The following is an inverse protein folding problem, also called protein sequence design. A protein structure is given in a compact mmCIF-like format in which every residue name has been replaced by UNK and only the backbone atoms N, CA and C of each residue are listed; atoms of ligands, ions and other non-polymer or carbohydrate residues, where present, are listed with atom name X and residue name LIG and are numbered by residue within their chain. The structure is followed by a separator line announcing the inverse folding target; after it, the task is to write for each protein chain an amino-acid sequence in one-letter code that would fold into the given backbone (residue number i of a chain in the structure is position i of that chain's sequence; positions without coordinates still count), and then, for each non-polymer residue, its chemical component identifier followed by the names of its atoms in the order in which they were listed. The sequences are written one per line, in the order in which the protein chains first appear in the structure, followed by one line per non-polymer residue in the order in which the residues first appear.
data_IF_667670514894
#
_entry.id   IF_667670514894
#
_cell.length_a   1.000
_cell.length_b   1.000
_cell.length_c   1.000
_cell.angle_alpha   90.00
_cell.angle_beta   90.00
_cell.angle_gamma   90.00
#
_symmetry.space_group_name_H-M   'P 1'
#
loop_
_entity.id
_entity.type
_entity.pdbx_description
1 polymer ?
#
# COMPACT_ATOMS: atom_id res chain seq x y z
N UNK A 1 16.12 -2.12 -9.98
CA UNK A 1 16.06 -3.01 -8.32
C UNK A 1 14.94 -2.25 -7.87
N UNK A 2 13.74 -2.35 -7.75
CA UNK A 2 12.41 -2.58 -7.18
C UNK A 2 12.89 -2.38 -5.53
N UNK A 3 13.19 -1.17 -4.93
CA UNK A 3 13.88 -0.83 -3.69
C UNK A 3 12.30 -0.54 -3.01
N UNK A 4 11.57 -1.93 -2.68
CA UNK A 4 10.64 -2.07 -1.23
C UNK A 4 11.10 -1.64 -0.05
N UNK A 5 12.07 -1.38 -0.08
CA UNK A 5 13.23 -1.28 1.29
C UNK A 5 12.81 -0.29 2.25
N UNK A 6 11.95 0.73 1.79
CA UNK A 6 11.24 1.78 2.26
C UNK A 6 9.45 1.56 2.35
N UNK A 7 8.91 0.40 2.27
CA UNK A 7 7.18 0.34 2.34
C UNK A 7 7.20 -0.02 3.48
N UNK A 8 6.01 0.12 4.64
CA UNK A 8 5.22 0.04 5.37
C UNK A 8 4.03 -0.95 4.78
N UNK A 9 3.63 -1.89 5.91
CA UNK A 9 2.39 -2.74 5.90
C UNK A 9 1.41 -2.34 6.73
N UNK A 10 0.30 -1.32 6.33
CA UNK A 10 -1.13 -1.85 7.80
C UNK A 10 -1.94 -2.24 7.27
N UNK A 11 -2.35 -3.27 8.26
CA UNK A 11 -3.09 -4.19 8.60
C UNK A 11 -4.46 -3.22 8.84
N UNK A 12 -4.93 -3.37 7.99
CA UNK A 12 -6.48 -2.69 7.69
C UNK A 12 -7.53 -3.21 8.85
N UNK A 13 -8.45 -2.14 9.62
CA UNK A 13 -8.93 -2.58 10.97
C UNK A 13 -10.40 -3.26 10.23
N UNK A 14 -10.72 -2.90 9.30
CA UNK A 14 -12.09 -3.82 8.46
C UNK A 14 -11.91 -3.92 7.03
N UNK A 15 -12.20 -5.14 6.58
CA UNK A 15 -12.29 -5.80 5.24
C UNK A 15 -13.36 -5.42 4.72
N UNK A 16 -13.08 -4.57 3.53
CA UNK A 16 -13.61 -3.94 2.69
C UNK A 16 -13.73 -2.44 2.73
N UNK A 17 -12.57 -2.08 3.24
CA UNK A 17 -11.97 -0.43 3.14
C UNK A 17 -11.12 -0.43 2.63
N UNK A 18 -10.13 -1.24 1.81
CA UNK A 18 -9.03 -1.25 0.92
C UNK A 18 -8.93 -0.04 -0.03
N UNK A 19 -10.20 -0.13 -0.51
CA UNK A 19 -10.33 0.31 -2.21
C UNK A 19 -10.81 1.99 -1.95
N UNK A 20 -11.19 2.65 -0.47
CA UNK A 20 -11.06 3.95 -0.42
C UNK A 20 -10.05 4.58 0.03
N UNK A 21 -9.03 3.59 0.64
CA UNK A 21 -7.59 4.24 1.46
C UNK A 21 -6.87 5.38 0.44
N UNK A 22 -6.72 4.82 -0.72
CA UNK A 22 -6.03 5.32 -1.66
C UNK A 22 -6.88 6.79 -1.86
N UNK A 23 -8.14 6.65 -1.93
CA UNK A 23 -8.61 7.74 -2.28
C UNK A 23 -8.43 9.31 -0.70
N UNK A 24 -8.99 8.14 0.14
CA UNK A 24 -8.32 9.04 1.12
C UNK A 24 -7.11 9.45 1.71
N UNK A 25 -6.27 9.16 1.02
CA UNK A 25 -4.83 9.45 1.35
C UNK A 25 -4.66 10.66 0.12
N UNK A 26 -5.46 10.58 -1.13
CA UNK A 26 -5.23 11.55 -2.10
C UNK A 26 -6.31 13.03 -1.38
N UNK A 27 -7.10 12.71 -0.82
CA UNK A 27 -8.05 13.57 -0.01
C UNK A 27 -7.26 14.72 0.91
N UNK A 28 -6.61 13.88 1.81
CA UNK A 28 -5.53 14.44 2.68
C UNK A 28 -4.27 15.00 2.01
N UNK A 29 -4.55 15.24 0.83
CA UNK A 29 -2.69 16.07 0.18
C UNK A 29 -1.57 15.04 0.05
N UNK A 30 -1.81 13.58 0.54
CA UNK A 30 -0.70 12.85 0.40
C UNK A 30 -0.52 11.79 -1.37
N UNK A 31 0.00 12.70 -2.14
CA UNK A 31 -0.37 12.15 -3.38
C UNK A 31 1.06 11.13 -3.25
N UNK A 32 2.18 11.71 -2.64
CA UNK A 32 3.49 11.30 -2.70
C UNK A 32 3.20 9.45 -2.36
N UNK A 33 2.00 9.02 -1.43
CA UNK A 33 2.00 7.54 -0.93
C UNK A 33 0.81 6.84 -1.55
N UNK A 34 2.04 5.64 -2.31
CA UNK A 34 1.15 4.98 -3.07
C UNK A 34 0.47 3.70 -1.93
N UNK A 35 -0.62 3.18 -2.17
CA UNK A 35 -1.43 2.83 -1.04
C UNK A 35 -2.21 1.77 -2.04
N UNK A 36 -0.89 0.26 -1.84
CA UNK A 36 -1.51 -1.14 -2.64
C UNK A 36 -2.04 -2.02 -1.96
N UNK A 37 -3.53 -2.80 -2.22
CA UNK A 37 -3.68 -3.70 -1.39
C UNK A 37 -3.35 -4.82 -1.55
N UNK A 38 -2.81 -5.49 -0.74
CA UNK A 38 -2.10 -7.06 -0.76
C UNK A 38 -2.90 -7.91 -0.76
N UNK A 39 -4.34 -8.03 -0.36
CA UNK A 39 -5.30 -8.93 -0.29
C UNK A 39 -5.19 -9.29 1.56
N UNK A 40 -6.25 -10.18 1.83
CA UNK A 40 -6.19 -10.40 3.16
C UNK A 40 -6.46 -9.19 4.32
N UNK A 41 -6.90 -8.05 4.06
CA UNK A 41 -6.82 -6.84 4.86
C UNK A 41 -5.89 -5.94 5.03
N UNK A 42 -4.45 -6.70 4.17
CA UNK A 42 -3.10 -5.76 4.17
C UNK A 42 -3.26 -4.65 3.22
N UNK A 43 -2.64 -3.57 3.38
CA UNK A 43 -1.96 -2.36 2.56
C UNK A 43 -0.60 -2.16 2.46
N UNK A 44 -0.48 -2.13 1.26
CA UNK A 44 1.54 -1.73 1.15
C UNK A 44 0.99 -0.12 1.36
N UNK A 45 1.92 0.22 2.36
CA UNK A 45 2.37 1.86 2.25
C UNK A 45 3.81 2.34 1.23
N UNK A 46 3.64 2.91 0.01
CA UNK A 46 5.00 3.45 -0.90
C UNK A 46 4.88 4.78 -0.50
N UNK A 47 5.83 5.43 -0.15
CA UNK A 47 6.19 6.43 -0.18
C UNK A 47 7.41 7.11 -1.65
N UNK A 48 7.12 7.64 -2.05
CA UNK A 48 7.46 8.51 -3.13
C UNK A 48 9.23 8.76 -2.83
N UNK A 49 9.30 9.85 -1.83
CA UNK A 49 10.45 9.92 -1.17
C UNK A 49 10.60 9.18 0.07
N UNK A 50 11.89 9.50 0.25
CA UNK A 50 12.56 8.59 2.15
C UNK A 50 11.94 9.35 3.09
N UNK A 51 11.06 8.74 3.99
CA UNK A 51 10.92 9.22 4.86
C UNK A 51 9.20 10.02 4.73
N UNK A 52 8.77 9.93 3.84
CA UNK A 52 6.97 10.53 3.06
C UNK A 52 6.05 9.50 3.76
N UNK A 53 6.49 8.53 4.28
CA UNK A 53 5.28 7.39 4.90
C UNK A 53 6.25 7.45 6.37
N UNK A 54 7.02 7.89 6.96
CA UNK A 54 7.61 7.70 8.25
C UNK A 54 6.97 9.18 8.58
N UNK A 55 6.91 10.18 8.16
CA UNK A 55 6.30 11.63 8.05
C UNK A 55 5.39 11.39 8.36
N UNK A 56 4.21 10.80 7.41
CA UNK A 56 2.85 10.76 7.46
C UNK A 56 2.55 10.12 8.95
N UNK A 57 3.25 8.66 8.62
CA UNK A 57 3.05 8.02 10.46
C UNK A 57 3.11 8.78 11.65
N UNK A 58 3.84 9.88 11.41
CA UNK A 58 4.26 10.39 12.64
C UNK A 58 3.33 11.91 13.14
N UNK A 59 2.79 12.41 11.86
CA UNK A 59 1.89 13.52 11.72
C UNK A 59 0.65 13.25 11.73
N UNK A 60 0.27 12.34 11.02
CA UNK A 60 -1.28 11.21 10.57
C UNK A 60 -1.80 10.29 11.79
N UNK A 61 -1.01 9.93 12.84
CA UNK A 61 -0.54 8.88 13.18
C UNK A 61 -2.18 8.58 13.88
N UNK A 62 -3.04 9.50 14.11
CA UNK A 62 -4.16 9.27 14.40
C UNK A 62 -5.07 8.56 13.68
N UNK A 63 -5.39 9.30 12.41
CA UNK A 63 -6.25 9.31 11.44
C UNK A 63 -6.08 7.80 10.95
N UNK A 64 -4.16 7.21 10.69
CA UNK A 64 -4.22 6.24 10.50
C UNK A 64 -4.45 5.07 11.43
N UNK A 65 -4.65 5.02 12.58
CA UNK A 65 -4.96 4.35 13.49
C UNK A 65 -7.08 4.10 13.42
N UNK A 66 -7.69 4.98 12.38
CA UNK A 66 -8.51 4.98 12.12
C UNK A 66 -9.25 4.10 11.25
N UNK A 67 -7.60 4.03 10.15
CA UNK A 67 -8.25 2.86 9.00
C UNK A 67 -7.43 1.57 9.15
N UNK A 68 -6.05 1.36 9.98
CA UNK A 68 -5.27 0.74 10.33
C UNK A 68 -5.24 0.19 11.74
N UNK A 69 -5.49 -1.12 11.84
CA UNK A 69 -5.16 -1.69 13.31
C UNK A 69 -3.83 -1.74 13.50
N UNK A 70 -2.65 -1.94 13.27
CA UNK A 70 -1.49 -1.97 13.18
C UNK A 70 -0.61 -1.42 12.15
N UNK A 71 0.30 -0.88 12.10
CA UNK A 71 1.02 -0.17 10.78
C UNK A 71 2.52 -0.66 11.07
N UNK A 72 3.15 -1.62 10.56
CA UNK A 72 4.82 -1.95 10.88
C UNK A 72 5.35 -1.77 9.11
N UNK A 73 7.18 -1.75 9.88
CA UNK A 73 7.58 -1.52 8.18
C UNK A 73 7.62 -2.77 7.61
N UNK A 74 7.44 -2.78 6.05
CA UNK A 74 7.47 -3.96 5.48
C UNK A 74 8.75 -5.08 5.63
N UNK A 75 8.80 -6.25 5.84
CA UNK A 75 9.99 -7.26 5.85
C UNK A 75 10.14 -7.68 4.76
N UNK A 76 11.13 -7.87 3.95
CA UNK A 76 11.11 -8.78 2.42
C UNK A 76 11.22 -9.98 2.63
N UNK A 77 11.03 -10.82 3.61
CA UNK A 77 10.44 -11.97 3.76
C UNK A 77 9.22 -12.22 3.66
N UNK A 78 8.14 -11.13 3.98
CA UNK A 78 6.84 -11.43 3.53
C UNK A 78 6.61 -11.25 1.65
N UNK A 79 7.42 -11.34 1.24
CA UNK A 79 7.57 -11.00 -0.43
C UNK A 79 7.14 -12.43 -1.08
N UNK A 80 7.80 -13.36 -0.50
CA UNK A 80 7.56 -14.89 -1.20
C UNK A 80 6.01 -15.26 -1.18
N UNK A 81 5.23 -14.91 -1.03
CA UNK A 81 3.66 -15.40 -1.03
C UNK A 81 3.12 -14.23 -2.23
N UNK A 82 3.78 -12.60 -2.07
CA UNK A 82 2.80 -11.98 -2.76
C UNK A 82 3.43 -11.60 -3.92
N UNK A 83 4.80 -12.17 -4.03
CA UNK A 83 5.62 -12.38 -5.48
C UNK A 83 4.76 -12.96 -6.46
N UNK A 84 4.05 -13.95 -6.25
CA UNK A 84 3.44 -14.71 -7.36
C UNK A 84 2.30 -13.90 -7.86
N UNK A 85 1.29 -12.83 -6.88
CA UNK A 85 0.03 -12.23 -7.19
C UNK A 85 0.72 -11.07 -8.24
N UNK A 86 1.47 -10.57 -7.89
CA UNK A 86 2.16 -9.11 -8.59
C UNK A 86 2.76 -9.58 -9.86
N UNK A 87 3.47 -10.95 -9.82
CA UNK A 87 3.79 -11.28 -11.39
C UNK A 87 2.79 -11.25 -12.12
N UNK A 88 1.53 -11.98 -12.24
CA UNK A 88 0.54 -12.44 -12.82
C UNK A 88 -0.31 -11.03 -13.11
N UNK A 89 -0.22 -9.93 -12.31
CA UNK A 89 -0.58 -8.69 -13.02
C UNK A 89 0.03 -7.70 -13.85
N UNK A 90 1.23 -8.40 -13.78
CA UNK A 90 2.59 -7.41 -14.89
C UNK A 90 2.41 -8.45 -15.98
N UNK A 91 2.37 -9.67 -16.06
CA UNK A 91 2.03 -10.30 -17.09
C UNK A 91 0.77 -10.83 -18.04
N UNK A 92 -0.22 -10.19 -17.27
CA UNK A 92 -1.80 -10.57 -17.95
C UNK A 92 -1.08 -9.42 -19.56
N UNK A 93 -1.20 -10.18 -20.55
CA UNK A 93 -1.19 -9.23 -22.01
C UNK A 93 -3.02 -8.86 -22.54
N UNK A 94 -3.79 -8.90 -21.34
CA UNK A 94 -5.34 -9.10 -22.11
C UNK A 94 -6.07 -7.79 -21.92
N UNK A 95 -5.39 -6.45 -22.05
CA UNK A 95 -6.47 -5.34 -21.97
C UNK A 95 -5.50 -4.06 -23.05
N UNK A 96 -6.06 -4.83 -23.97
CA UNK A 96 -6.49 -3.51 -25.27
C UNK A 96 -7.65 -4.14 -25.79
N UNK A 97 -9.02 -3.40 -25.88
CA UNK A 97 -10.29 -3.60 -26.69
C UNK A 97 -10.12 -3.91 -28.48
N UNK A 98 -10.73 -4.60 -28.84
CA UNK A 98 -11.01 -4.48 -30.24
C UNK A 98 -10.47 -3.55 -30.92
N UNK A 99 -9.97 -3.37 -32.18
CA UNK A 99 -10.40 -2.05 -33.41
C UNK A 99 -9.44 -2.62 -34.72
#
# INVERSE_FOLDING_TARGET
MMSLQKAFVGEVAKPGMTYNIQNAFHSQGYFGVKVTPLGSNLALLQGQEDGEVQALLEDAKDWLNQWFREIRPWKPKEVDLDRIMMQRARNCPWMLPDS
#
